data_IF_977920479588
#
_entry.id   IF_977920479588
#
_cell.length_a   1.000
_cell.length_b   1.000
_cell.length_c   1.000
_cell.angle_alpha   90.00
_cell.angle_beta   90.00
_cell.angle_gamma   90.00
#
_symmetry.space_group_name_H-M   'P 1'
#
loop_
_entity.id
_entity.type
_entity.pdbx_description
1 polymer ?
#
# COMPACT_ATOMS: atom_id res chain seq x y z
N UNK A 1 -24.82 -41.07 2.20
CA UNK A 1 -23.93 -40.48 2.23
C UNK A 1 -23.01 -40.21 3.44
N UNK A 2 -23.45 -40.34 4.40
CA UNK A 2 -22.61 -39.43 6.00
C UNK A 2 -21.78 -41.07 5.87
N UNK A 3 -22.13 -42.52 5.60
CA UNK A 3 -21.27 -43.87 5.43
C UNK A 3 -19.95 -43.31 4.06
N UNK A 4 -19.86 -42.39 3.11
CA UNK A 4 -19.40 -42.40 2.11
C UNK A 4 -18.26 -41.56 2.56
N UNK A 5 -18.62 -40.22 3.16
CA UNK A 5 -18.30 -39.10 3.84
C UNK A 5 -16.43 -39.40 4.86
N UNK A 6 -17.53 -40.76 5.88
CA UNK A 6 -16.42 -41.16 7.06
C UNK A 6 -15.30 -41.98 6.04
N UNK A 7 -15.59 -42.49 4.82
CA UNK A 7 -14.75 -43.04 3.92
C UNK A 7 -13.43 -42.37 3.36
N UNK A 8 -13.53 -41.02 3.42
CA UNK A 8 -13.12 -40.04 2.71
C UNK A 8 -11.68 -39.61 3.66
N UNK A 9 -10.08 -39.79 2.83
CA UNK A 9 -9.35 -39.37 3.91
C UNK A 9 -9.36 -37.78 3.89
N UNK A 10 -9.37 -37.04 5.24
CA UNK A 10 -9.21 -35.99 5.50
C UNK A 10 -8.68 -35.15 4.59
N UNK A 11 -9.08 -34.13 4.00
CA UNK A 11 -8.41 -33.04 3.27
C UNK A 11 -7.13 -32.65 4.65
N UNK A 12 -5.72 -32.36 3.83
CA UNK A 12 -5.07 -31.74 4.21
C UNK A 12 -4.92 -30.02 4.60
N UNK A 13 -5.98 -29.46 4.89
CA UNK A 13 -6.54 -27.88 5.04
C UNK A 13 -5.34 -26.64 5.26
N UNK A 14 -4.20 -27.27 5.81
CA UNK A 14 -3.16 -26.72 6.51
C UNK A 14 -2.52 -25.59 5.02
N UNK A 15 -2.20 -26.52 3.94
CA UNK A 15 -1.62 -26.02 2.85
C UNK A 15 -2.43 -25.45 2.01
N UNK A 16 -3.63 -25.13 1.73
CA UNK A 16 -5.17 -24.78 0.80
C UNK A 16 -4.85 -23.16 2.39
N UNK A 17 -4.85 -23.35 3.70
CA UNK A 17 -4.85 -22.28 4.40
C UNK A 17 -3.81 -21.24 3.79
N UNK A 18 -2.81 -21.99 4.08
CA UNK A 18 -1.04 -21.06 3.55
C UNK A 18 -1.34 -20.52 2.14
N UNK A 19 -1.70 -21.27 1.66
CA UNK A 19 -1.80 -20.67 0.31
C UNK A 19 -2.62 -19.70 -0.25
N UNK A 20 -4.15 -19.40 0.80
CA UNK A 20 -5.18 -18.72 0.23
C UNK A 20 -4.21 -17.62 1.48
N UNK A 21 -3.87 -17.51 2.71
CA UNK A 21 -3.12 -16.68 3.31
C UNK A 21 -2.07 -15.67 2.58
N UNK A 22 -1.15 -16.47 1.94
CA UNK A 22 -0.22 -15.99 0.93
C UNK A 22 -0.54 -14.89 -0.20
N UNK A 23 -1.20 -15.78 -0.56
CA UNK A 23 -2.36 -14.87 -1.85
C UNK A 23 -3.27 -13.82 -1.22
N UNK A 24 -4.05 -13.72 0.17
CA UNK A 24 -4.56 -12.55 0.24
C UNK A 24 -3.52 -11.09 0.62
N UNK A 25 -2.62 -11.72 2.00
CA UNK A 25 -0.94 -10.67 1.77
C UNK A 25 -0.50 -10.37 0.41
N UNK A 26 -0.15 -10.96 -0.47
CA UNK A 26 0.34 -10.37 -1.84
C UNK A 26 -0.60 -9.65 -2.34
N UNK A 27 -1.90 -9.80 -2.59
CA UNK A 27 -3.23 -8.50 -3.07
C UNK A 27 -2.98 -7.31 -2.08
N UNK A 28 -3.27 -7.13 -0.84
CA UNK A 28 -2.97 -6.72 0.16
C UNK A 28 -1.47 -5.75 0.35
N UNK A 29 -0.97 -6.02 0.06
CA UNK A 29 0.60 -5.61 0.21
C UNK A 29 0.76 -4.76 -1.59
N UNK A 30 0.57 -5.28 -2.66
CA UNK A 30 1.04 -5.18 -3.42
C UNK A 30 0.88 -3.75 -4.14
N UNK A 31 -0.49 -3.08 -3.75
CA UNK A 31 -0.74 -1.48 -3.68
C UNK A 31 -0.01 -0.84 -2.80
N UNK A 32 0.16 -0.90 -1.43
CA UNK A 32 0.92 0.28 -0.42
C UNK A 32 2.28 -0.28 -0.97
N UNK A 33 2.96 -1.15 -0.96
CA UNK A 33 4.29 -1.02 -1.79
C UNK A 33 4.45 0.00 -2.92
N UNK A 34 3.50 -0.63 -3.75
CA UNK A 34 3.54 0.85 -5.31
C UNK A 34 3.70 1.86 -4.89
N UNK A 35 2.82 2.22 -3.75
CA UNK A 35 2.43 3.62 -3.51
C UNK A 35 3.88 4.38 -2.68
N UNK A 36 4.29 3.53 -2.21
CA UNK A 36 5.58 3.84 -0.89
C UNK A 36 6.48 4.32 -2.25
N UNK A 37 6.62 2.96 -2.81
CA UNK A 37 7.99 3.37 -4.06
C UNK A 37 8.02 4.20 -5.24
N UNK A 38 6.81 4.55 -5.63
CA UNK A 38 6.60 5.83 -6.32
C UNK A 38 6.66 7.16 -5.47
N UNK A 39 6.09 7.22 -4.35
CA UNK A 39 6.76 8.18 -3.59
C UNK A 39 7.92 8.73 -3.07
N UNK A 40 8.59 7.44 -2.93
CA UNK A 40 10.06 7.99 -2.79
C UNK A 40 10.49 8.27 -4.47
N UNK A 41 10.30 8.04 -5.18
CA UNK A 41 10.72 8.80 -6.40
C UNK A 41 10.65 9.90 -6.51
N UNK A 42 9.47 10.26 -6.37
CA UNK A 42 9.04 11.86 -6.30
C UNK A 42 9.37 12.50 -5.39
N UNK A 43 9.90 12.41 -4.12
CA UNK A 43 10.67 12.85 -3.44
C UNK A 43 11.88 12.86 -3.83
N UNK A 44 12.97 11.81 -4.07
CA UNK A 44 14.32 12.11 -4.76
C UNK A 44 14.25 13.21 -5.49
N UNK A 45 13.17 13.19 -6.83
CA UNK A 45 13.48 14.24 -7.74
C UNK A 45 12.99 15.46 -7.33
N UNK A 46 12.23 15.59 -6.46
CA UNK A 46 12.09 16.80 -5.33
C UNK A 46 13.06 17.46 -5.08
N UNK A 47 14.10 16.80 -4.02
CA UNK A 47 15.39 16.99 -3.51
C UNK A 47 16.31 17.37 -4.55
N UNK A 48 16.24 16.68 -5.42
CA UNK A 48 17.13 16.83 -6.53
C UNK A 48 17.15 18.07 -7.18
N UNK A 49 15.97 18.52 -7.59
CA UNK A 49 15.18 19.90 -8.05
C UNK A 49 15.72 21.12 -7.33
N UNK A 50 15.06 20.67 -5.75
CA UNK A 50 15.58 21.98 -4.80
C UNK A 50 16.79 22.33 -4.71
N UNK A 51 18.05 21.16 -4.76
CA UNK A 51 19.13 21.05 -4.48
C UNK A 51 19.72 22.54 -5.60
N UNK A 52 19.01 21.88 -7.17
CA UNK A 52 19.55 22.65 -8.01
C UNK A 52 18.91 24.20 -7.99
N UNK A 53 17.94 24.69 -6.76
CA UNK A 53 17.59 25.51 -6.98
C UNK A 53 18.29 26.64 -5.64
N UNK A 54 18.76 26.10 -4.90
CA UNK A 54 19.67 25.95 -3.98
C UNK A 54 20.79 26.74 -4.39
N UNK A 55 21.64 25.91 -5.47
CA UNK A 55 22.45 26.13 -5.87
C UNK A 55 22.61 27.64 -7.08
N UNK A 56 21.08 27.97 -7.69
CA UNK A 56 21.38 28.78 -8.68
C UNK A 56 20.94 30.28 -7.41
N UNK A 57 20.76 30.11 -6.00
CA UNK A 57 20.30 31.31 -4.97
C UNK A 57 21.35 31.52 -4.11
N UNK A 58 22.66 30.80 -4.00
CA UNK A 58 23.98 30.68 -3.10
C UNK A 58 24.07 32.23 -3.19
N UNK A 59 24.24 32.89 -3.78
CA UNK A 59 24.78 34.23 -3.40
C UNK A 59 23.52 35.00 -2.88
N UNK A 60 22.09 34.77 -2.93
CA UNK A 60 21.09 36.10 -2.52
C UNK A 60 20.25 35.25 -1.26
N UNK A 61 20.72 35.78 0.01
CA UNK A 61 20.47 35.10 1.46
C UNK A 61 19.13 35.87 1.68
N UNK A 62 18.38 36.35 0.86
CA UNK A 62 17.19 36.81 0.74
C UNK A 62 15.92 35.81 0.27
N UNK A 63 16.45 35.19 -0.92
CA UNK A 63 15.96 34.02 -1.24
C UNK A 63 16.29 32.94 -0.87
N UNK A 64 17.04 32.78 -0.13
CA UNK A 64 18.04 31.44 0.65
C UNK A 64 16.27 30.88 1.69
N UNK A 65 16.40 32.32 2.02
CA UNK A 65 15.30 32.11 3.55
C UNK A 65 14.15 31.63 2.79
N UNK A 66 13.93 32.07 1.45
CA UNK A 66 12.17 31.44 1.29
C UNK A 66 12.27 29.80 1.21
N UNK A 67 13.32 29.18 0.86
CA UNK A 67 13.53 28.07 0.91
C UNK A 67 13.98 27.27 1.67
N UNK A 68 14.16 27.42 3.26
CA UNK A 68 14.58 26.55 4.24
C UNK A 68 13.96 25.40 4.93
N UNK A 69 12.69 25.21 4.01
CA UNK A 69 12.00 24.39 4.45
C UNK A 69 11.97 23.72 2.71
N UNK A 70 12.32 21.96 3.18
CA UNK A 70 12.21 20.93 2.38
C UNK A 70 10.22 20.29 2.37
N UNK A 71 9.60 20.65 1.57
CA UNK A 71 8.16 19.88 1.39
C UNK A 71 9.19 18.20 1.00
N UNK A 72 7.97 17.39 1.85
CA UNK A 72 8.29 15.92 1.61
C UNK A 72 7.20 15.71 1.78
N UNK A 73 6.45 14.64 0.99
CA UNK A 73 5.27 14.19 1.05
C UNK A 73 5.54 12.48 1.35
N UNK A 74 4.52 11.95 2.45
CA UNK A 74 4.64 11.01 3.20
C UNK A 74 2.94 10.54 3.11
N UNK A 75 3.40 8.82 3.03
CA UNK A 75 1.67 8.25 3.52
C UNK A 75 2.02 8.43 5.17
N UNK A 76 0.49 8.15 6.06
CA UNK A 76 -0.09 8.31 6.74
C UNK A 76 -0.82 6.48 6.93
N UNK A 77 -0.32 5.43 7.77
CA UNK A 77 -1.17 5.09 8.27
C UNK A 77 -1.98 4.95 9.29
N UNK A 78 -3.71 4.94 8.86
CA UNK A 78 -4.47 4.85 10.23
C UNK A 78 -4.93 3.45 10.05
N UNK A 79 -5.21 3.46 11.74
CA UNK A 79 -5.51 2.07 11.79
C UNK A 79 -7.46 2.57 12.54
N UNK A 80 -8.00 1.57 11.78
CA UNK A 80 -9.39 1.35 11.98
C UNK A 80 -9.99 1.03 13.08
N UNK A 81 -11.00 1.90 13.69
CA UNK A 81 -11.21 1.52 15.38
C UNK A 81 -12.28 0.30 15.42
N UNK A 82 -12.81 -0.33 13.96
CA UNK A 82 -13.93 -1.18 13.67
C UNK A 82 -13.12 -2.63 12.80
N UNK A 83 -13.56 -3.62 12.33
CA UNK A 83 -13.26 -4.11 11.43
C UNK A 83 -13.92 -3.86 10.42
N UNK A 84 -12.93 -4.37 9.11
CA UNK A 84 -13.16 -4.32 8.42
C UNK A 84 -14.27 -5.14 7.67
N UNK A 85 -15.54 -4.49 6.94
CA UNK A 85 -16.83 -5.08 6.51
C UNK A 85 -16.53 -5.37 4.64
N UNK A 86 -17.21 -6.11 4.29
CA UNK A 86 -17.19 -6.25 3.06
C UNK A 86 -18.40 -5.35 2.93
N UNK A 87 -18.15 -4.41 1.36
CA UNK A 87 -19.01 -3.84 1.38
C UNK A 87 -20.23 -4.65 0.64
N UNK A 88 -21.64 -3.92 1.00
CA UNK A 88 -22.60 -4.82 0.36
C UNK A 88 -23.56 -3.99 -0.77
N UNK A 89 -23.03 -2.90 -1.32
CA UNK A 89 -23.57 -2.08 -2.13
C UNK A 89 -23.35 -3.07 -3.45
N UNK A 90 -24.40 -2.91 -3.87
CA UNK A 90 -24.17 -3.77 -5.54
C UNK A 90 -23.36 -3.18 -6.77
N UNK A 91 -23.27 -2.01 -5.64
CA UNK A 91 -22.25 -1.13 -7.11
C UNK A 91 -20.90 -1.59 -6.63
N UNK A 92 -20.18 -2.44 -5.41
CA UNK A 92 -19.17 -3.00 -4.83
C UNK A 92 -19.15 -4.51 -5.11
N UNK A 93 -20.44 -5.11 -4.99
CA UNK A 93 -20.16 -7.12 -5.43
C UNK A 93 -20.19 -7.15 -7.10
N UNK A 94 -19.23 -7.91 -7.41
CA UNK A 94 -19.39 -8.66 -8.39
C UNK A 94 -20.14 -10.08 -8.13
N UNK A 95 -21.33 -9.69 -8.37
CA UNK A 95 -22.85 -10.93 -8.54
C UNK A 95 -22.17 -12.01 -9.62
N UNK A 96 -21.19 -12.86 -9.34
CA UNK A 96 -20.95 -13.97 -10.47
C UNK A 96 -22.02 -15.13 -10.73
N UNK A 97 -22.55 -14.99 -11.86
CA UNK A 97 -23.55 -15.76 -12.26
C UNK A 97 -23.26 -16.98 -12.62
#
# INVERSE_FOLDING_TARGET
>A
LLTYITQLPPHKIQNTLSINESRRLIVQLSRPLADIANLIQVNVVQMERQEKLLNLHADDVEKLKDNLLVPVTNIRVEELNHPRTVCTNVQCCEVLQ
#
